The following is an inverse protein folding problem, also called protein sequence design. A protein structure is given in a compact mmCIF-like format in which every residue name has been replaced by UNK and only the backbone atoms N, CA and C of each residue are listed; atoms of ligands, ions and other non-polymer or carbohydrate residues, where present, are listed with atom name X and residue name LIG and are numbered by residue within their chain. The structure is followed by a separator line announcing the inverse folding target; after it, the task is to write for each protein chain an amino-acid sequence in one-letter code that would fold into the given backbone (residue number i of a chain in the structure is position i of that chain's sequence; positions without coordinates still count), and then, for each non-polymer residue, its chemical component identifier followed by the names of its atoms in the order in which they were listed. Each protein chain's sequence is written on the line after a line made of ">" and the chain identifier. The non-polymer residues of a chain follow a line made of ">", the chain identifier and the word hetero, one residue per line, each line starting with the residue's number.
data_IF_383487925947
#
_entry.id   IF_383487925947
#
_cell.length_a   1.000
_cell.length_b   1.000
_cell.length_c   1.000
_cell.angle_alpha   90.00
_cell.angle_beta   90.00
_cell.angle_gamma   90.00
#
_symmetry.space_group_name_H-M   'P 1'
#
loop_
_entity.id
_entity.type
_entity.pdbx_description
1 polymer ?
#
# COMPACT_ATOMS: atom_id res chain seq x y z
N UNK A 1 25.28 17.75 10.70
CA UNK A 1 25.10 19.13 9.16
C UNK A 1 23.41 18.71 9.73
N UNK A 2 22.79 19.99 10.40
CA UNK A 2 21.11 20.17 10.11
C UNK A 2 21.03 20.26 8.82
N UNK A 3 20.08 19.23 8.37
CA UNK A 3 19.32 19.35 7.32
C UNK A 3 18.38 20.89 7.05
N UNK A 4 18.61 21.13 5.79
CA UNK A 4 17.79 22.34 6.24
C UNK A 4 16.01 22.55 6.25
N UNK A 5 15.38 22.69 6.87
CA UNK A 5 14.06 22.92 6.25
C UNK A 5 13.47 22.93 4.30
N UNK A 6 14.07 24.17 4.08
CA UNK A 6 13.98 23.69 2.49
C UNK A 6 14.42 22.84 1.52
N UNK A 7 15.54 21.82 2.21
CA UNK A 7 16.30 21.08 1.44
C UNK A 7 15.48 19.40 2.04
N UNK A 8 14.76 19.82 3.02
CA UNK A 8 13.27 18.42 3.25
C UNK A 8 12.14 18.65 2.84
N UNK A 9 11.78 20.32 2.29
CA UNK A 9 10.37 20.70 1.19
C UNK A 9 10.75 20.11 0.03
N UNK A 10 11.92 20.62 -0.64
CA UNK A 10 12.59 19.78 -1.84
C UNK A 10 12.88 18.51 -1.79
N UNK A 11 13.12 17.85 -1.19
CA UNK A 11 13.25 16.07 -0.93
C UNK A 11 11.80 15.54 -1.04
N UNK A 12 10.47 15.93 -0.52
CA UNK A 12 9.40 15.60 -0.18
C UNK A 12 9.11 16.30 -1.67
N UNK A 13 9.10 17.04 -2.36
CA UNK A 13 8.30 17.55 -3.76
C UNK A 13 8.96 16.70 -4.73
N UNK A 14 10.13 16.24 -4.60
CA UNK A 14 11.21 15.70 -5.79
C UNK A 14 10.32 14.28 -5.76
N UNK A 15 10.54 13.60 -4.39
CA UNK A 15 10.16 12.04 -4.12
C UNK A 15 8.59 11.83 -4.68
N UNK A 16 7.23 13.00 -4.08
CA UNK A 16 6.13 13.01 -4.62
C UNK A 16 6.23 12.89 -6.01
N UNK A 17 7.06 13.93 -6.94
CA UNK A 17 7.15 14.09 -8.66
C UNK A 17 7.44 12.60 -9.17
N UNK A 18 8.65 11.67 -8.52
CA UNK A 18 8.77 10.97 -8.90
C UNK A 18 8.60 9.52 -8.64
N UNK A 19 7.88 9.32 -7.71
CA UNK A 19 6.93 8.59 -7.36
C UNK A 19 5.46 8.92 -8.38
N UNK A 20 5.17 10.20 -7.78
CA UNK A 20 3.59 9.69 -9.06
C UNK A 20 3.80 9.62 -10.82
N UNK A 21 5.17 9.81 -11.08
CA UNK A 21 5.49 10.15 -12.12
C UNK A 21 5.31 8.52 -12.64
N UNK A 22 6.37 7.44 -11.65
CA UNK A 22 6.52 5.64 -11.41
C UNK A 22 5.25 5.52 -11.80
N UNK A 23 4.02 5.86 -10.78
CA UNK A 23 2.93 5.13 -10.98
C UNK A 23 2.32 5.59 -12.35
N UNK A 24 2.65 6.53 -12.86
CA UNK A 24 1.60 6.93 -14.21
C UNK A 24 1.72 5.92 -15.14
N UNK A 25 3.87 5.72 -14.89
CA UNK A 25 4.27 4.72 -16.07
C UNK A 25 3.87 3.04 -15.82
N UNK A 26 3.66 2.89 -14.47
CA UNK A 26 3.01 1.58 -14.33
C UNK A 26 1.45 1.59 -14.52
N UNK A 27 0.96 2.49 -14.87
CA UNK A 27 -0.44 2.48 -14.95
C UNK A 27 -0.69 2.20 -16.30
N UNK A 28 0.21 2.77 -17.35
CA UNK A 28 -0.08 2.65 -18.60
C UNK A 28 0.66 1.44 -19.08
N UNK A 29 1.93 0.76 -18.64
CA UNK A 29 2.71 -0.13 -18.93
C UNK A 29 2.76 -1.31 -17.96
N UNK A 30 1.23 -1.87 -17.95
CA UNK A 30 1.29 -3.02 -16.91
C UNK A 30 2.05 -4.13 -17.12
N UNK A 31 2.58 -4.58 -17.84
CA UNK A 31 3.78 -5.33 -17.61
C UNK A 31 4.86 -5.10 -17.45
N UNK A 32 5.29 -4.12 -16.99
CA UNK A 32 6.30 -3.39 -16.54
C UNK A 32 6.10 -3.27 -15.25
N UNK A 33 5.08 -2.59 -14.80
CA UNK A 33 4.91 -3.01 -13.68
C UNK A 33 4.79 -4.12 -12.84
N UNK A 34 4.07 -4.99 -13.37
CA UNK A 34 3.96 -6.39 -12.74
C UNK A 34 5.29 -7.31 -13.24
N UNK A 35 6.84 -6.65 -13.95
CA UNK A 35 7.85 -7.25 -13.59
C UNK A 35 8.98 -6.62 -12.29
N UNK A 36 8.24 -5.12 -12.64
CA UNK A 36 9.05 -4.75 -11.58
C UNK A 36 8.81 -5.08 -10.20
N UNK A 37 7.24 -5.21 -9.63
CA UNK A 37 6.47 -5.61 -8.27
C UNK A 37 7.35 -7.31 -8.15
N UNK A 38 7.54 -8.53 -9.43
CA UNK A 38 7.87 -9.57 -9.15
C UNK A 38 9.19 -9.66 -9.07
N UNK A 39 10.56 -8.67 -9.79
CA UNK A 39 11.89 -8.25 -9.62
C UNK A 39 11.78 -7.69 -8.19
N UNK A 40 11.47 -7.42 -7.60
CA UNK A 40 11.08 -6.38 -6.34
C UNK A 40 10.68 -7.46 -5.26
N UNK A 41 10.07 -8.41 -5.67
CA UNK A 41 9.64 -9.71 -4.58
C UNK A 41 10.76 -10.90 -4.81
N UNK A 42 11.27 -11.07 -5.77
CA UNK A 42 12.90 -12.13 -5.99
C UNK A 42 13.55 -11.34 -5.15
N UNK A 43 14.23 -9.85 -4.88
CA UNK A 43 15.32 -9.38 -4.11
C UNK A 43 14.72 -10.03 -2.61
N UNK A 44 14.16 -10.95 -2.17
CA UNK A 44 14.14 -11.18 -0.71
C UNK A 44 15.30 -11.54 -0.57
N UNK A 45 16.05 -12.61 -0.78
CA UNK A 45 17.04 -13.41 -0.12
C UNK A 45 18.06 -12.45 0.18
N UNK A 46 18.31 -10.67 -0.21
CA UNK A 46 19.20 -9.52 0.02
C UNK A 46 18.89 -8.65 1.06
N UNK A 47 17.26 -9.24 1.77
CA UNK A 47 15.95 -8.72 2.94
C UNK A 47 17.10 -9.19 4.08
N UNK A 48 17.68 -10.58 4.11
CA UNK A 48 18.12 -10.86 5.16
C UNK A 48 19.22 -10.12 5.71
N UNK A 49 20.35 -9.16 4.93
CA UNK A 49 21.02 -8.77 5.35
C UNK A 49 20.76 -7.23 6.30
N UNK A 50 19.25 -7.03 6.25
CA UNK A 50 18.57 -5.93 6.94
C UNK A 50 17.65 -6.13 7.53
N UNK A 51 17.18 -7.40 7.43
CA UNK A 51 15.57 -7.46 8.36
C UNK A 51 15.95 -8.60 9.30
N UNK A 52 15.99 -8.84 10.76
CA UNK A 52 16.55 -9.87 11.49
C UNK A 52 14.51 -9.96 11.96
N UNK A 53 13.77 -9.66 11.54
CA UNK A 53 12.54 -9.97 12.70
C UNK A 53 11.78 -10.23 11.78
N UNK A 54 11.20 -11.34 12.31
CA UNK A 54 9.72 -12.23 11.17
C UNK A 54 9.26 -11.06 10.56
N UNK A 55 8.61 -10.59 12.09
CA UNK A 55 7.96 -8.95 11.38
C UNK A 55 7.91 -8.39 10.39
N UNK A 56 9.20 -7.69 10.21
CA UNK A 56 9.85 -7.13 8.67
C UNK A 56 9.30 -7.90 7.82
N UNK A 57 9.93 -9.14 7.80
CA UNK A 57 9.51 -9.88 7.03
C UNK A 57 8.42 -10.15 6.06
N UNK A 58 7.11 -10.23 7.03
CA UNK A 58 5.66 -10.16 7.00
C UNK A 58 5.60 -9.19 6.38
N UNK A 59 5.65 -7.79 6.99
CA UNK A 59 5.35 -7.00 6.96
C UNK A 59 5.63 -6.32 5.06
N UNK A 60 6.67 -6.81 4.51
CA UNK A 60 7.33 -6.58 2.95
C UNK A 60 6.50 -7.38 2.13
N UNK A 61 6.17 -8.94 2.90
CA UNK A 61 5.14 -9.76 1.97
C UNK A 61 4.00 -9.34 1.97
N UNK A 62 3.51 -8.55 3.20
CA UNK A 62 1.84 -8.14 3.23
C UNK A 62 1.99 -6.72 1.90
N UNK A 63 2.82 -6.38 1.74
CA UNK A 63 2.57 -5.23 0.54
C UNK A 63 2.83 -6.03 -1.06
N UNK A 64 3.81 -6.30 -0.81
CA UNK A 64 4.21 -6.75 -2.29
C UNK A 64 4.06 -8.29 -3.27
N UNK A 65 3.03 -8.59 -2.44
CA UNK A 65 2.39 -10.01 -2.97
C UNK A 65 0.83 -9.45 -2.95
N UNK A 66 0.03 -8.88 -2.50
CA UNK A 66 -0.74 -8.46 -2.61
C UNK A 66 -1.08 -7.58 -4.28
N UNK A 67 0.33 -6.48 -3.88
CA UNK A 67 0.92 -5.36 -5.26
C UNK A 67 1.01 -6.51 -6.36
N UNK A 68 1.57 -7.58 -6.41
CA UNK A 68 1.80 -8.67 -7.58
C UNK A 68 0.32 -9.03 -7.78
N UNK A 69 -0.36 -9.75 -7.04
CA UNK A 69 -1.73 -10.18 -7.43
C UNK A 69 -2.39 -8.99 -7.65
N UNK A 70 -2.49 -7.73 -7.69
CA UNK A 70 -3.66 -6.70 -8.39
C UNK A 70 -2.88 -6.44 -9.97
N UNK A 71 -1.58 -6.17 -9.83
CA UNK A 71 -0.82 -6.06 -11.39
C UNK A 71 -1.43 -7.68 -11.93
N UNK A 72 -1.42 -8.40 -11.63
CA UNK A 72 -2.13 -9.69 -12.66
C UNK A 72 -3.32 -9.52 -12.47
N UNK A 73 -4.43 -9.01 -11.87
CA UNK A 73 -5.71 -8.56 -11.56
C UNK A 73 -6.08 -7.58 -13.06
N UNK A 74 -5.03 -6.58 -12.98
CA UNK A 74 -5.58 -5.57 -13.62
C UNK A 74 -4.95 -6.10 -15.57
N UNK A 75 -4.18 -6.97 -15.66
CA UNK A 75 -4.08 -7.55 -17.00
C UNK A 75 -5.48 -8.45 -17.24
N UNK A 76 -5.57 -9.47 -15.95
CA UNK A 76 -6.81 -9.97 -16.40
C UNK A 76 -8.00 -9.22 -17.02
N UNK A 77 -8.28 -8.72 -16.12
CA UNK A 77 -9.57 -7.80 -16.36
C UNK A 77 -9.35 -6.67 -17.89
N UNK A 78 -8.66 -6.03 -17.95
CA UNK A 78 -8.43 -5.00 -18.62
C UNK A 78 -8.15 -5.93 -20.66
N UNK A 79 -6.99 -6.73 -20.49
CA UNK A 79 -7.00 -7.86 -21.40
C UNK A 79 -7.78 -8.32 -21.74
N UNK A 80 -8.68 -8.48 -20.75
CA UNK A 80 -9.92 -10.01 -21.17
C UNK A 80 -9.26 -11.42 -20.83
N UNK A 81 -8.06 -11.59 -20.81
CA UNK A 81 -7.19 -12.98 -21.15
C UNK A 81 -8.14 -13.81 -21.01
N UNK A 82 -8.04 -15.48 -21.44
CA UNK A 82 -8.85 -16.48 -21.67
C UNK A 82 -8.21 -17.54 -20.47
N UNK A 83 -8.79 -18.42 -20.00
CA UNK A 83 -8.28 -19.62 -19.16
C UNK A 83 -8.55 -19.76 -17.61
N UNK A 84 -8.56 -20.67 -16.92
CA UNK A 84 -8.81 -20.53 -15.68
C UNK A 84 -7.97 -20.17 -14.47
N UNK A 85 -6.99 -19.59 -14.82
CA UNK A 85 -6.02 -18.61 -14.02
C UNK A 85 -6.67 -17.30 -14.14
N UNK A 86 -6.79 -16.80 -15.34
CA UNK A 86 -7.08 -15.74 -15.56
C UNK A 86 -8.15 -15.21 -15.47
N UNK A 87 -9.38 -16.59 -15.42
CA UNK A 87 -10.81 -16.33 -14.63
C UNK A 87 -11.01 -15.52 -13.61
N UNK A 88 -10.23 -16.91 -12.42
CA UNK A 88 -10.00 -16.64 -11.47
C UNK A 88 -9.79 -14.78 -10.42
N UNK A 89 -8.48 -14.76 -11.47
CA UNK A 89 -8.07 -13.12 -11.49
C UNK A 89 -9.48 -12.25 -11.52
N UNK A 90 -9.81 -11.95 -12.35
CA UNK A 90 -11.01 -11.31 -12.47
C UNK A 90 -12.05 -11.60 -11.64
N UNK A 91 -12.10 -12.50 -10.99
CA UNK A 91 -12.99 -12.69 -9.75
C UNK A 91 -13.04 -11.61 -8.72
N UNK A 92 -13.98 -11.36 -8.30
CA UNK A 92 -15.00 -10.00 -7.61
C UNK A 92 -14.02 -10.43 -5.86
N UNK A 93 -14.36 -11.82 -5.74
CA UNK A 93 -13.78 -12.11 -4.66
C UNK A 93 -12.35 -11.83 -4.09
N UNK A 94 -11.47 -11.78 -5.03
CA UNK A 94 -9.83 -11.32 -4.99
C UNK A 94 -9.78 -9.88 -4.30
N UNK A 95 -11.06 -9.09 -4.68
CA UNK A 95 -10.86 -7.82 -3.91
C UNK A 95 -11.12 -8.28 -2.57
N UNK A 96 -11.75 -9.06 -1.61
CA UNK A 96 -11.49 -9.11 -0.32
C UNK A 96 -10.43 -9.04 -0.19
N UNK A 97 -9.34 -9.95 -0.84
CA UNK A 97 -7.98 -10.50 -0.15
C UNK A 97 -7.50 -8.86 0.06
N UNK A 98 -7.74 -8.06 -0.98
CA UNK A 98 -6.59 -6.68 -0.98
C UNK A 98 -7.32 -6.01 0.31
N UNK A 99 -8.70 -5.95 0.45
CA UNK A 99 -9.44 -5.51 1.71
C UNK A 99 -8.73 -5.76 2.73
N UNK A 100 -8.66 -7.29 3.01
CA UNK A 100 -8.05 -7.87 4.23
C UNK A 100 -6.71 -7.66 4.63
N UNK A 101 -6.18 -7.23 3.78
CA UNK A 101 -4.55 -6.95 3.52
C UNK A 101 -4.45 -5.09 3.69
N UNK A 102 -5.18 -4.92 3.58
CA UNK A 102 -5.21 -3.13 4.24
C UNK A 102 -5.65 -3.31 5.62
N UNK A 103 -6.92 -3.66 5.92
CA UNK A 103 -7.35 -3.96 7.50
C UNK A 103 -6.15 -4.57 7.96
N UNK A 104 -5.72 -5.47 7.68
CA UNK A 104 -4.23 -5.78 8.61
C UNK A 104 -2.69 -5.09 8.59
N UNK A 105 -2.69 -4.60 7.59
CA UNK A 105 -1.94 -3.46 7.54
C UNK A 105 -2.32 -2.21 8.86
N UNK A 106 -3.25 -1.89 8.98
CA UNK A 106 -3.88 -1.08 9.82
C UNK A 106 -3.97 -0.93 11.19
N UNK A 107 -4.16 -2.37 11.63
CA UNK A 107 -4.45 -3.45 13.00
C UNK A 107 -3.34 -3.16 12.97
N UNK A 108 -2.34 -3.62 12.11
CA UNK A 108 -0.85 -3.96 12.97
C UNK A 108 -0.12 -2.66 13.39
N UNK A 109 -0.32 -1.69 12.56
CA UNK A 109 0.05 -0.84 13.03
C UNK A 109 -0.28 0.09 14.13
N UNK A 110 -1.80 -0.20 14.54
CA UNK A 110 -2.54 0.20 15.79
C UNK A 110 -2.39 -0.98 16.42
N UNK A 111 -1.97 -2.01 17.10
CA UNK A 111 -1.33 -2.58 17.97
C UNK A 111 0.13 -1.82 17.95
N UNK A 112 1.18 -1.66 17.24
CA UNK A 112 2.17 -0.76 17.46
C UNK A 112 2.38 0.49 18.07
N UNK A 113 1.12 1.08 17.74
CA UNK A 113 0.97 2.58 18.29
C UNK A 113 0.46 2.16 19.91
N UNK A 114 -0.44 1.50 20.13
CA UNK A 114 -0.74 1.06 21.43
C UNK A 114 0.66 0.74 22.08
N UNK A 115 0.82 -0.25 21.47
CA UNK A 115 2.40 -0.90 22.71
C UNK A 115 3.38 0.48 22.81
N UNK A 116 3.07 1.44 21.64
CA UNK A 116 4.52 2.77 21.86
C UNK A 116 3.41 3.89 22.94
N UNK A 117 2.81 4.05 23.65
CA UNK A 117 2.02 4.52 24.13
C UNK A 117 1.25 5.42 23.44
N UNK A 118 0.67 5.55 22.41
CA UNK A 118 0.13 6.46 21.41
C UNK A 118 -1.09 6.00 21.28
N UNK A 119 -1.92 5.76 22.51
CA UNK A 119 -3.51 5.65 22.43
C UNK A 119 -4.92 6.28 21.41
N UNK A 120 -4.43 7.56 21.27
CA UNK A 120 -5.07 8.39 20.35
C UNK A 120 -5.11 7.87 18.79
N UNK A 121 -4.02 7.83 18.54
CA UNK A 121 -3.83 7.11 17.08
C UNK A 121 -3.78 5.77 16.65
N UNK A 122 -4.12 4.92 17.72
CA UNK A 122 -4.60 3.57 17.95
C UNK A 122 -5.76 3.40 17.61
N UNK A 123 -6.85 4.03 18.43
CA UNK A 123 -7.73 4.25 18.49
C UNK A 123 -8.41 4.23 16.85
N UNK A 124 -7.75 5.63 16.63
CA UNK A 124 -8.27 6.32 15.05
C UNK A 124 -8.05 4.92 14.09
N UNK A 125 -7.11 4.54 14.37
CA UNK A 125 -6.64 3.11 13.07
C UNK A 125 -7.69 2.21 13.29
N UNK A 126 -8.82 1.48 14.71
CA UNK A 126 -9.59 1.33 14.86
C UNK A 126 -10.53 1.79 14.01
N UNK A 127 -11.01 2.90 14.25
CA UNK A 127 -12.41 3.67 13.29
C UNK A 127 -12.00 3.48 12.05
N UNK A 128 -10.89 3.59 11.58
CA UNK A 128 -10.41 3.64 9.79
C UNK A 128 -11.05 1.73 9.57
N UNK A 129 -10.73 0.53 10.32
CA UNK A 129 -10.59 -0.36 10.19
C UNK A 129 -12.29 -0.96 10.04
N UNK A 130 -12.69 -0.39 11.10
CA UNK A 130 -14.18 -0.63 11.45
C UNK A 130 -15.09 0.20 9.95
N UNK A 131 -14.22 1.09 9.68
CA UNK A 131 -15.16 2.05 8.65
C UNK A 131 -14.42 1.91 6.66
N UNK A 132 -13.83 0.66 6.64
CA UNK A 132 -13.03 0.67 5.31
C UNK A 132 -14.49 0.30 4.87
N UNK A 133 -14.59 1.08 3.34
CA UNK A 133 -15.84 0.77 2.32
C UNK A 133 -15.68 -0.80 1.95
N UNK A 134 -16.85 -1.63 2.11
CA UNK A 134 -16.48 -3.27 1.50
C UNK A 134 -16.45 -3.54 0.52
N UNK A 135 -15.38 -4.24 -0.28
CA UNK A 135 -14.95 -4.47 -0.91
C UNK A 135 -15.91 -5.08 -2.16
N UNK A 136 -17.29 -5.77 -1.95
CA UNK A 136 -18.11 -6.11 -3.08
C UNK A 136 -18.86 -4.98 -3.51
N UNK A 137 -18.93 -3.56 -3.14
CA UNK A 137 -19.50 -2.82 -3.54
C UNK A 137 -18.72 -1.33 -3.67
N UNK A 138 -17.62 -1.05 -3.43
CA UNK A 138 -17.19 -0.05 -2.93
C UNK A 138 -15.41 -0.30 -3.99
N UNK A 139 -15.20 -1.31 -4.24
CA UNK A 139 -13.95 -1.46 -5.32
C UNK A 139 -14.38 -2.01 -6.30
N UNK A 140 -13.52 -1.62 -7.38
CA UNK A 140 -13.05 -2.37 -8.61
C UNK A 140 -12.22 -2.48 -9.48
N UNK A 141 -11.84 -3.16 -10.27
CA UNK A 141 -10.79 -2.91 -11.48
C UNK A 141 -11.26 -2.48 -12.53
N UNK A 142 -11.22 -1.04 -13.18
CA UNK A 142 -11.50 -0.30 -14.18
C UNK A 142 -11.28 -1.34 -15.73
N UNK A 143 -12.07 -1.50 -16.59
CA UNK A 143 -11.99 -1.63 -17.94
C UNK A 143 -11.47 -1.06 -19.04
N UNK A 144 -11.88 0.43 -18.58
CA UNK A 144 -12.24 1.59 -19.60
C UNK A 144 -11.23 2.26 -19.64
N UNK A 145 -10.11 2.50 -18.78
CA UNK A 145 -8.98 3.30 -18.47
C UNK A 145 -7.32 2.39 -18.80
N UNK A 146 -7.15 2.08 -17.85
CA UNK A 146 -5.77 1.07 -17.50
C UNK A 146 -5.94 -0.32 -16.63
N UNK A 147 -7.12 -0.67 -16.31
CA UNK A 147 -7.20 -1.78 -15.16
C UNK A 147 -6.98 -0.71 -13.90
N UNK A 148 -7.40 0.47 -13.55
CA UNK A 148 -6.96 0.98 -12.42
C UNK A 148 -7.73 0.53 -11.04
N UNK A 149 -7.34 0.20 -10.08
CA UNK A 149 -8.52 -0.75 -8.62
C UNK A 149 -8.83 1.37 -8.70
N UNK A 150 -10.20 0.97 -8.55
CA UNK A 150 -10.71 2.26 -7.79
C UNK A 150 -11.64 1.96 -6.74
N UNK A 151 -11.32 2.45 -5.82
CA UNK A 151 -11.90 2.31 -4.31
C UNK A 151 -12.62 3.78 -4.28
N UNK A 152 -14.02 3.78 -4.01
CA UNK A 152 -14.95 4.94 -4.15
C UNK A 152 -14.93 5.19 -1.94
N UNK A 153 -13.47 5.56 -1.88
CA UNK A 153 -13.82 5.90 -0.22
C UNK A 153 -14.13 7.39 -0.07
N UNK A 154 -15.18 7.63 1.20
CA UNK A 154 -15.30 8.66 1.52
C UNK A 154 -13.92 9.92 1.83
N UNK A 155 -14.79 11.26 1.00
CA UNK A 155 -13.04 11.76 1.30
C UNK A 155 -12.52 12.14 3.09
N UNK A 156 -13.49 11.74 3.75
CA UNK A 156 -13.23 11.68 5.33
C UNK A 156 -12.52 10.93 5.65
N UNK A 157 -12.77 9.81 5.38
CA UNK A 157 -11.80 8.48 5.32
C UNK A 157 -10.28 8.27 4.84
N UNK A 158 -10.57 9.09 3.48
CA UNK A 158 -8.65 9.03 3.22
C UNK A 158 -8.57 10.08 4.13
N UNK A 159 -8.61 11.69 4.48
CA UNK A 159 -8.25 12.32 5.26
C UNK A 159 -7.61 11.63 6.09
N UNK A 160 -8.47 10.94 6.98
CA UNK A 160 -7.83 10.19 8.71
C UNK A 160 -7.38 9.51 8.27
N UNK A 161 -7.07 8.81 7.13
CA UNK A 161 -5.77 7.43 6.89
C UNK A 161 -4.86 8.16 6.44
N UNK A 162 -4.50 8.83 5.69
CA UNK A 162 -3.40 10.02 5.30
C UNK A 162 -2.90 10.75 7.02
N UNK A 163 -3.92 11.42 7.70
CA UNK A 163 -3.56 11.52 8.84
C UNK A 163 -2.96 11.20 9.63
N UNK A 164 -3.75 10.17 9.88
CA UNK A 164 -3.34 8.84 10.93
C UNK A 164 -2.21 7.87 11.05
N UNK A 165 -1.61 7.57 9.41
CA UNK A 165 -0.31 7.08 8.64
C UNK A 165 0.83 7.96 8.98
N UNK A 166 0.33 9.21 8.74
CA UNK A 166 1.49 10.09 8.53
C UNK A 166 2.35 10.26 10.42
N UNK A 167 1.03 10.02 11.59
CA UNK A 167 1.11 10.65 12.77
C UNK A 167 1.86 9.13 12.95
N UNK A 168 1.82 7.91 12.97
CA UNK A 168 1.97 6.43 12.72
C UNK A 168 3.56 6.10 12.28
N UNK A 169 3.82 7.08 10.49
CA UNK A 169 5.44 7.26 10.54
C UNK A 169 6.70 7.74 11.10
N UNK A 170 5.74 9.44 11.95
CA UNK A 170 6.35 10.58 12.70
C UNK A 170 6.53 9.76 14.08
N UNK A 171 5.74 9.04 14.59
CA UNK A 171 6.26 8.33 15.77
C UNK A 171 6.89 7.34 16.07
N UNK A 172 7.29 6.73 14.44
CA UNK A 172 8.00 5.56 14.27
C UNK A 172 9.58 6.16 14.09
N UNK A 173 9.74 7.39 13.95
CA UNK A 173 10.77 8.19 13.78
C UNK A 173 12.18 7.64 15.46
N UNK A 174 12.98 7.70 15.40
CA UNK A 174 13.97 7.74 16.83
C UNK A 174 14.15 8.87 16.50
N UNK A 175 14.21 8.94 18.39
CA UNK A 175 14.25 10.59 18.64
C UNK A 175 16.17 10.99 18.36
N UNK A 176 16.99 10.15 18.16
CA UNK A 176 18.01 10.76 17.47
C UNK A 176 18.04 11.31 16.12
N UNK A 177 17.21 11.52 15.31
CA UNK A 177 16.58 12.29 14.28
C UNK A 177 16.14 13.40 14.61
N UNK A 178 15.30 13.25 16.18
CA UNK A 178 14.60 14.54 16.03
C UNK A 178 15.21 16.23 16.38
N UNK A 179 15.34 16.89 15.54
CA UNK A 179 15.84 18.38 15.55
C UNK A 179 15.77 18.92 17.25
#
# INVERSE_FOLDING_TARGET
>A
MSVSNVTLVVCILLYAAVTYGLTEVFRRYRLVALCFVGAALCTFPLWAENRHSLFEWVKIFSVLVPSLLFCCMRIAVFEKKAGRVWSLLRHQALLWVLYGVLALNIVEASIQDWHLGYTWNSLAGVCLVLTIPYADKYWRVETRTCGDLIVDFPLGWCFLYTTWNAAFLLGCIPDEVSL
#
